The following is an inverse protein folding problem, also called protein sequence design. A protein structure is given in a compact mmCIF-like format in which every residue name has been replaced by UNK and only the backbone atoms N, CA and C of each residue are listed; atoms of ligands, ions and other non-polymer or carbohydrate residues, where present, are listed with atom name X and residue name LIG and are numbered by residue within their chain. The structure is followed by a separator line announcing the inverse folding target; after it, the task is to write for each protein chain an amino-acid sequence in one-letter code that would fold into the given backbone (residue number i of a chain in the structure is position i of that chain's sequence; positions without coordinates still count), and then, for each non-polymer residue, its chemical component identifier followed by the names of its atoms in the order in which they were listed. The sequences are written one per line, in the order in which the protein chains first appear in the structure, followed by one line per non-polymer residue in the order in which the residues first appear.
data_IF_187007133949
#
_entry.id   IF_187007133949
#
_cell.length_a   1.000
_cell.length_b   1.000
_cell.length_c   1.000
_cell.angle_alpha   90.00
_cell.angle_beta   90.00
_cell.angle_gamma   90.00
#
_symmetry.space_group_name_H-M   'P 1'
#
loop_
_entity.id
_entity.type
_entity.pdbx_description
1 polymer ?
#
# COMPACT_ATOMS: atom_id res chain seq x y z
N UNK A 1 -22.88 -35.17 -50.96
CA UNK A 1 -23.61 -34.30 -51.08
C UNK A 1 -22.67 -32.82 -50.45
N UNK A 2 -21.76 -32.19 -51.10
CA UNK A 2 -20.98 -31.05 -50.17
C UNK A 2 -22.35 -29.66 -50.34
N UNK A 3 -22.43 -28.88 -48.99
CA UNK A 3 -22.85 -27.92 -49.16
C UNK A 3 -21.79 -26.53 -48.75
N UNK A 4 -21.68 -25.91 -50.28
CA UNK A 4 -20.86 -24.62 -49.77
C UNK A 4 -21.45 -23.40 -49.27
N UNK A 5 -20.81 -23.25 -47.94
CA UNK A 5 -21.21 -21.90 -47.35
C UNK A 5 -20.35 -20.85 -48.30
N UNK A 6 -21.02 -19.67 -48.42
CA UNK A 6 -20.52 -18.78 -49.44
C UNK A 6 -20.56 -17.67 -48.52
N UNK A 7 -19.12 -16.81 -48.38
CA UNK A 7 -18.74 -16.22 -47.54
C UNK A 7 -19.26 -14.32 -48.29
N UNK A 8 -20.38 -13.87 -47.71
CA UNK A 8 -20.47 -12.87 -48.11
C UNK A 8 -19.50 -11.59 -47.17
N UNK A 9 -18.37 -10.71 -48.47
CA UNK A 9 -17.63 -10.10 -47.86
C UNK A 9 -18.66 -9.14 -48.14
N UNK A 10 -19.06 -8.26 -46.82
CA UNK A 10 -19.29 -6.64 -46.63
C UNK A 10 -18.14 -5.62 -46.75
N UNK A 11 -18.10 -4.70 -47.87
CA UNK A 11 -16.89 -3.98 -47.57
C UNK A 11 -17.80 -2.37 -47.34
N UNK A 12 -17.21 -2.24 -45.84
CA UNK A 12 -18.14 -0.86 -45.38
C UNK A 12 -16.77 0.44 -45.95
N UNK A 13 -17.27 1.01 -46.67
CA UNK A 13 -16.45 2.31 -47.01
C UNK A 13 -16.53 2.87 -45.70
N UNK A 14 -15.08 3.51 -45.70
CA UNK A 14 -15.26 4.12 -44.09
C UNK A 14 -14.73 5.52 -44.76
N UNK A 15 -15.52 6.47 -44.82
CA UNK A 15 -15.71 8.16 -44.58
C UNK A 15 -14.93 8.61 -44.12
N UNK A 16 -13.54 8.86 -44.47
CA UNK A 16 -12.91 9.75 -44.19
C UNK A 16 -13.30 11.23 -42.98
N UNK A 17 -13.73 10.90 -42.06
CA UNK A 17 -14.58 12.10 -41.20
C UNK A 17 -13.06 12.95 -40.36
N UNK A 18 -12.83 13.84 -41.18
CA UNK A 18 -11.29 14.76 -40.77
C UNK A 18 -12.22 15.56 -39.60
N UNK A 19 -11.56 15.32 -38.55
CA UNK A 19 -11.38 16.27 -36.90
C UNK A 19 -10.98 17.41 -37.40
N UNK A 20 -11.60 18.19 -36.66
CA UNK A 20 -10.64 19.76 -36.86
C UNK A 20 -9.53 20.17 -36.35
N UNK A 21 -8.81 20.50 -36.33
CA UNK A 21 -7.33 20.57 -36.10
C UNK A 21 -7.74 21.11 -34.61
N UNK A 22 -7.22 20.48 -33.22
CA UNK A 22 -7.35 20.99 -31.96
C UNK A 22 -6.29 22.33 -31.63
N UNK A 23 -6.31 23.21 -32.63
CA UNK A 23 -5.16 24.22 -31.98
C UNK A 23 -5.67 25.75 -31.55
N UNK A 24 -7.33 25.48 -31.32
CA UNK A 24 -7.55 26.82 -31.18
C UNK A 24 -7.86 27.11 -29.52
N UNK A 25 -7.92 25.43 -28.27
CA UNK A 25 -8.12 25.48 -27.27
C UNK A 25 -7.39 25.60 -26.42
N UNK A 26 -5.98 25.15 -26.81
CA UNK A 26 -4.58 25.26 -25.20
C UNK A 26 -4.18 26.77 -25.01
N UNK A 27 -4.93 27.55 -25.18
CA UNK A 27 -3.84 28.95 -25.04
C UNK A 27 -5.22 29.89 -24.00
N UNK A 28 -6.46 29.35 -23.51
CA UNK A 28 -7.21 29.83 -22.35
C UNK A 28 -6.95 29.27 -21.27
N UNK A 29 -6.31 28.33 -21.07
CA UNK A 29 -6.35 27.52 -19.75
C UNK A 29 -5.06 28.34 -18.50
N UNK A 30 -3.79 28.96 -18.91
CA UNK A 30 -3.17 29.75 -18.49
C UNK A 30 -3.89 30.90 -18.18
N UNK A 31 -4.35 31.30 -19.10
CA UNK A 31 -4.44 32.82 -18.50
C UNK A 31 -5.81 32.58 -17.24
N UNK A 32 -6.86 31.27 -17.52
CA UNK A 32 -7.96 31.36 -16.82
C UNK A 32 -7.32 30.94 -14.57
N UNK A 33 -6.11 30.58 -15.21
CA UNK A 33 -5.45 30.56 -14.00
C UNK A 33 -4.63 31.86 -13.11
N UNK A 34 -3.91 32.44 -14.07
CA UNK A 34 -3.62 33.47 -13.48
C UNK A 34 -4.71 35.00 -13.42
N UNK A 35 -5.87 34.59 -14.10
CA UNK A 35 -7.25 35.58 -13.34
C UNK A 35 -7.54 35.18 -11.80
N UNK A 36 -7.99 33.56 -11.46
CA UNK A 36 -8.22 33.05 -10.09
C UNK A 36 -7.06 33.57 -9.37
N UNK A 37 -6.09 33.34 -9.96
CA UNK A 37 -4.46 33.78 -8.78
C UNK A 37 -4.86 35.26 -8.40
N UNK A 38 -4.78 35.86 -9.51
CA UNK A 38 -4.58 37.28 -9.42
C UNK A 38 -5.79 38.24 -8.44
N UNK A 39 -7.10 37.62 -8.44
CA UNK A 39 -7.87 38.02 -8.22
C UNK A 39 -8.19 37.84 -6.16
N UNK A 40 -7.78 36.57 -5.93
CA UNK A 40 -7.17 35.95 -4.68
C UNK A 40 -6.19 36.98 -4.11
N UNK A 41 -5.21 36.63 -4.51
CA UNK A 41 -3.82 37.77 -4.22
C UNK A 41 -3.88 38.84 -4.23
N UNK A 42 -5.03 39.63 -4.94
CA UNK A 42 -5.59 41.13 -4.64
C UNK A 42 -6.63 41.37 -3.25
N UNK A 43 -6.66 40.00 -2.82
CA UNK A 43 -7.98 40.19 -1.64
C UNK A 43 -7.03 39.37 -0.46
N UNK A 44 -6.28 38.76 -0.84
CA UNK A 44 -5.91 38.41 0.53
C UNK A 44 -4.24 38.56 0.54
N UNK A 45 -3.96 39.46 -0.28
CA UNK A 45 -1.99 39.61 -0.44
C UNK A 45 -1.28 38.42 -1.13
N UNK A 46 -0.39 38.70 -1.71
CA UNK A 46 0.41 37.85 -2.65
C UNK A 46 1.10 36.51 -1.20
N UNK A 47 1.89 35.67 -1.81
CA UNK A 47 2.43 34.92 -1.56
C UNK A 47 1.75 33.68 -1.01
N UNK A 48 0.78 32.94 -2.02
CA UNK A 48 0.56 32.04 -1.70
C UNK A 48 0.86 31.11 -2.84
N UNK A 49 0.81 29.92 -2.76
CA UNK A 49 0.80 28.66 -2.94
C UNK A 49 0.01 28.05 -4.15
N UNK A 50 -0.27 27.70 -5.25
CA UNK A 50 -1.47 26.92 -5.87
C UNK A 50 -0.85 26.03 -6.86
N UNK A 51 -1.67 24.96 -6.49
CA UNK A 51 -1.80 23.17 -7.11
C UNK A 51 -2.80 23.49 -7.81
N UNK A 52 -2.65 23.13 -8.97
CA UNK A 52 -4.43 23.04 -9.66
C UNK A 52 -4.78 21.70 -10.25
N UNK A 53 -6.19 21.59 -10.55
CA UNK A 53 -6.67 20.50 -11.35
C UNK A 53 -6.86 20.62 -12.98
N UNK A 54 -6.64 19.27 -13.71
CA UNK A 54 -6.65 19.71 -14.93
C UNK A 54 -7.67 20.73 -15.52
N UNK A 55 -8.73 20.54 -15.30
CA UNK A 55 -10.13 21.41 -15.69
C UNK A 55 -9.56 23.49 -14.70
N UNK A 56 -8.58 23.51 -14.42
CA UNK A 56 -7.98 24.79 -14.27
C UNK A 56 -8.30 24.93 -12.67
N UNK A 57 -9.09 24.73 -12.04
CA UNK A 57 -9.90 24.49 -10.75
C UNK A 57 -8.47 24.92 -9.81
N UNK A 58 -8.28 25.24 -8.44
CA UNK A 58 -7.32 25.41 -7.96
C UNK A 58 -7.72 24.19 -7.05
N UNK A 59 -6.60 23.08 -7.32
CA UNK A 59 -6.55 22.06 -6.07
C UNK A 59 -5.94 22.12 -4.78
N UNK A 60 -5.71 22.69 -4.71
CA UNK A 60 -4.99 23.22 -3.40
C UNK A 60 -3.99 24.91 -3.71
N UNK A 61 -4.94 25.71 -2.49
CA UNK A 61 -4.04 27.14 -1.81
C UNK A 61 -3.85 26.70 -0.64
N UNK A 62 -2.49 27.30 -0.33
CA UNK A 62 -2.09 27.21 0.90
C UNK A 62 -0.63 28.34 1.44
N UNK A 63 -0.62 28.57 2.03
CA UNK A 63 1.38 29.35 2.88
C UNK A 63 0.70 30.19 3.82
N UNK A 64 -0.03 31.80 3.25
CA UNK A 64 -0.31 32.48 4.24
C UNK A 64 -1.64 31.81 5.25
N UNK A 65 -2.13 32.82 6.22
CA UNK A 65 -3.55 32.74 6.65
C UNK A 65 -4.32 33.90 6.43
N UNK A 66 -5.28 33.38 6.47
CA UNK A 66 -6.85 34.83 6.30
C UNK A 66 -7.39 34.61 7.40
N UNK A 67 -7.44 35.61 8.16
CA UNK A 67 -8.20 35.81 9.46
C UNK A 67 -9.30 35.85 9.27
N UNK A 68 -10.34 34.94 9.75
CA UNK A 68 -11.39 35.11 10.18
C UNK A 68 -12.32 35.43 11.58
N UNK A 69 -13.04 36.24 11.45
CA UNK A 69 -13.83 36.46 13.16
C UNK A 69 -14.90 35.65 13.24
N UNK A 70 -14.27 33.91 13.70
CA UNK A 70 -15.17 33.56 14.29
C UNK A 70 -14.99 32.46 14.99
N UNK A 71 -14.87 31.42 16.17
CA UNK A 71 -14.56 30.70 17.29
C UNK A 71 -14.23 29.29 16.60
N UNK A 72 -13.20 29.06 15.94
CA UNK A 72 -12.90 27.78 15.09
C UNK A 72 -13.28 26.02 16.09
N UNK A 73 -12.70 26.58 17.06
CA UNK A 73 -13.52 25.71 18.43
C UNK A 73 -15.15 24.96 18.35
N UNK A 74 -16.15 25.54 17.50
CA UNK A 74 -17.70 25.79 17.49
C UNK A 74 -17.52 24.98 15.99
N UNK A 75 -18.22 23.65 16.21
CA UNK A 75 -18.35 23.23 14.58
C UNK A 75 -19.43 24.02 13.80
N UNK A 76 -20.51 24.53 14.31
CA UNK A 76 -21.50 25.42 13.96
C UNK A 76 -21.00 26.36 13.11
N UNK A 77 -20.07 27.55 14.36
CA UNK A 77 -19.86 28.87 13.21
C UNK A 77 -18.59 28.08 12.68
N UNK A 78 -17.53 27.35 12.34
CA UNK A 78 -17.18 26.93 11.26
C UNK A 78 -17.72 26.42 10.79
N UNK A 79 -18.89 25.48 10.51
CA UNK A 79 -19.32 25.32 8.96
C UNK A 79 -19.72 26.12 8.70
N UNK A 80 -20.70 27.95 8.98
CA UNK A 80 -21.10 28.98 8.68
C UNK A 80 -19.63 29.90 7.59
N UNK A 81 -18.89 29.73 8.67
CA UNK A 81 -17.65 30.83 7.86
C UNK A 81 -16.95 30.17 6.45
N UNK A 82 -17.08 28.54 6.57
CA UNK A 82 -16.81 27.98 5.71
C UNK A 82 -17.93 28.06 4.13
N UNK A 83 -18.96 27.86 4.68
CA UNK A 83 -20.29 28.31 3.15
C UNK A 83 -20.69 29.70 3.02
N UNK A 84 -20.04 30.92 4.00
CA UNK A 84 -19.66 31.98 4.27
C UNK A 84 -18.54 32.48 2.75
N UNK A 85 -17.67 31.70 2.86
CA UNK A 85 -16.44 32.34 2.29
C UNK A 85 -16.51 31.78 0.69
N UNK A 86 -17.48 30.38 0.57
CA UNK A 86 -17.79 29.70 -0.42
C UNK A 86 -18.30 30.95 -1.31
N UNK A 87 -19.52 31.20 -0.70
CA UNK A 87 -20.53 32.37 -1.16
C UNK A 87 -20.14 33.63 -1.59
N UNK A 88 -19.28 34.03 -0.67
CA UNK A 88 -18.43 35.50 -1.12
C UNK A 88 -17.38 35.07 -2.26
N UNK A 89 -17.03 34.30 -2.49
CA UNK A 89 -15.65 34.06 -3.78
C UNK A 89 -16.11 33.34 -5.06
N UNK A 90 -17.46 33.59 -5.55
CA UNK A 90 -17.99 32.75 -6.62
C UNK A 90 -16.70 32.89 -7.74
N UNK A 91 -15.81 33.49 -7.91
CA UNK A 91 -15.13 33.13 -9.05
C UNK A 91 -13.88 32.17 -8.51
N UNK A 92 -13.63 31.78 -7.50
CA UNK A 92 -12.74 30.71 -6.60
C UNK A 92 -13.26 29.24 -6.86
N UNK A 93 -14.65 29.39 -6.39
CA UNK A 93 -15.39 28.21 -6.01
C UNK A 93 -16.09 27.33 -7.83
N UNK A 94 -16.73 29.06 -8.27
CA UNK A 94 -17.99 28.38 -9.03
C UNK A 94 -18.97 27.59 -9.08
N UNK A 95 -19.68 27.44 -7.68
CA UNK A 95 -20.40 26.43 -7.25
C UNK A 95 -21.30 27.03 -6.02
N UNK A 96 -22.44 26.45 -6.14
CA UNK A 96 -23.50 27.06 -4.97
C UNK A 96 -23.63 26.33 -4.17
N UNK A 97 -23.52 27.20 -2.48
CA UNK A 97 -23.56 26.44 -1.27
C UNK A 97 -24.47 25.32 -1.08
N UNK A 98 -25.68 25.36 -1.84
CA UNK A 98 -26.45 24.25 -1.57
C UNK A 98 -26.33 23.02 -2.62
N UNK A 99 -25.61 22.59 -3.27
CA UNK A 99 -24.62 22.07 -4.18
C UNK A 99 -23.73 20.85 -3.10
N UNK A 100 -23.37 21.67 -2.18
CA UNK A 100 -22.08 21.10 -1.07
C UNK A 100 -23.00 20.08 0.79
N UNK A 101 -22.85 19.16 0.68
CA UNK A 101 -23.14 18.49 1.99
C UNK A 101 -21.78 18.54 2.58
N UNK A 102 -21.91 18.75 3.77
CA UNK A 102 -21.20 18.59 4.92
C UNK A 102 -20.92 17.05 5.47
N UNK A 103 -19.81 16.25 5.29
CA UNK A 103 -19.29 15.42 5.40
C UNK A 103 -18.25 15.25 6.45
N UNK A 104 -17.37 16.06 6.58
CA UNK A 104 -16.51 16.42 8.36
C UNK A 104 -16.22 17.62 8.55
N UNK A 105 -16.43 17.57 9.85
CA UNK A 105 -16.06 18.69 10.77
C UNK A 105 -15.75 18.44 11.88
N UNK A 106 -14.00 18.37 12.00
CA UNK A 106 -13.53 17.65 13.12
C UNK A 106 -12.33 18.74 13.52
N UNK A 107 -12.00 18.68 14.60
CA UNK A 107 -11.02 19.15 14.90
C UNK A 107 -9.71 17.89 15.20
N UNK A 108 -8.74 17.94 14.82
CA UNK A 108 -7.34 17.48 14.46
C UNK A 108 -6.19 18.39 15.03
N UNK A 109 -5.59 18.14 16.66
CA UNK A 109 -4.71 19.14 17.09
C UNK A 109 -5.06 20.32 17.38
N UNK A 110 -4.46 21.09 16.43
CA UNK A 110 -4.75 22.57 16.40
C UNK A 110 -4.83 23.07 15.09
N UNK A 111 -5.74 22.53 14.23
CA UNK A 111 -6.57 22.41 13.09
C UNK A 111 -8.10 21.80 13.14
N UNK A 112 -8.93 22.82 12.61
CA UNK A 112 -9.94 22.30 12.52
C UNK A 112 -10.37 21.78 10.84
N UNK A 113 -10.50 21.04 10.47
CA UNK A 113 -10.81 20.16 9.61
C UNK A 113 -12.17 20.57 8.85
N UNK A 114 -12.46 21.04 7.79
CA UNK A 114 -13.83 21.03 7.06
C UNK A 114 -14.02 20.51 6.04
N UNK A 115 -14.84 18.90 5.28
CA UNK A 115 -15.11 18.66 4.03
C UNK A 115 -16.67 18.64 3.59
N UNK A 116 -16.70 19.08 2.47
CA UNK A 116 -18.01 19.26 1.61
C UNK A 116 -17.71 18.00 0.76
N UNK A 117 -18.57 17.55 0.93
CA UNK A 117 -18.96 16.32 -0.67
C UNK A 117 -19.97 17.66 -1.74
N UNK A 118 -18.98 17.33 -3.01
CA UNK A 118 -20.47 17.99 -3.93
C UNK A 118 -21.51 17.07 -4.30
N UNK A 119 -22.50 17.25 -4.31
CA UNK A 119 -23.88 16.84 -4.91
C UNK A 119 -24.38 17.42 -5.76
N UNK A 120 -24.94 16.79 -6.80
CA UNK A 120 -25.75 17.52 -8.18
C UNK A 120 -27.23 16.65 -7.79
N UNK A 121 -28.39 17.30 -8.37
CA UNK A 121 -29.63 17.11 -7.77
C UNK A 121 -30.35 16.54 -7.08
N UNK A 122 -29.50 16.17 -5.51
CA UNK A 122 -29.39 15.18 -4.47
C UNK A 122 -28.74 13.80 -4.80
N UNK A 123 -27.98 13.62 -6.01
CA UNK A 123 -26.93 12.45 -6.13
C UNK A 123 -25.29 13.19 -5.79
N UNK A 124 -24.75 12.20 -5.33
CA UNK A 124 -23.41 12.52 -4.57
C UNK A 124 -22.39 12.70 -5.61
N UNK A 125 -21.33 13.61 -6.27
CA UNK A 125 -20.35 13.93 -7.23
C UNK A 125 -18.94 12.83 -6.96
N UNK A 126 -19.04 11.79 -7.16
CA UNK A 126 -17.30 11.07 -7.26
C UNK A 126 -16.29 11.83 -7.06
N UNK A 127 -15.74 11.92 -5.54
CA UNK A 127 -14.48 12.84 -5.76
C UNK A 127 -14.92 14.34 -5.55
N UNK A 128 -16.19 14.91 -6.15
CA UNK A 128 -16.39 16.24 -6.25
C UNK A 128 -17.12 16.73 -4.58
N UNK A 129 -15.19 17.60 -4.11
CA UNK A 129 -15.23 18.38 -2.65
C UNK A 129 -14.38 19.54 -2.48
N UNK A 130 -14.82 20.17 -1.69
CA UNK A 130 -14.35 21.42 -1.38
C UNK A 130 -13.77 20.73 0.32
N UNK A 131 -12.85 21.43 0.46
CA UNK A 131 -11.89 21.57 1.90
C UNK A 131 -11.46 22.28 2.38
N UNK A 132 -11.65 23.02 3.74
CA UNK A 132 -10.97 24.05 4.21
C UNK A 132 -9.75 23.25 5.77
N UNK A 133 -9.02 24.47 5.88
CA UNK A 133 -7.85 23.95 7.25
C UNK A 133 -7.89 25.36 8.07
N UNK A 134 -8.89 25.21 9.15
CA UNK A 134 -8.68 26.11 10.08
C UNK A 134 -7.61 26.41 10.82
N UNK A 135 -6.91 27.61 11.58
CA UNK A 135 -6.49 27.09 12.88
C UNK A 135 -7.76 27.46 13.72
N UNK A 136 -7.45 26.90 15.05
CA UNK A 136 -8.65 26.98 16.53
C UNK A 136 -8.71 28.57 16.76
N UNK A 137 -7.69 29.72 15.82
CA UNK A 137 -7.89 31.06 16.20
C UNK A 137 -9.10 31.82 15.35
N UNK A 138 -9.56 31.04 14.15
CA UNK A 138 -10.10 31.43 12.99
C UNK A 138 -9.55 31.70 11.64
N UNK A 139 -8.03 31.69 12.05
CA UNK A 139 -7.15 31.76 10.85
C UNK A 139 -7.38 30.56 9.71
N UNK A 140 -8.11 30.60 8.45
CA UNK A 140 -7.99 29.79 7.47
C UNK A 140 -6.46 29.88 6.78
N UNK A 141 -5.56 28.74 6.95
CA UNK A 141 -4.59 28.27 6.64
C UNK A 141 -4.65 27.74 5.54
N UNK A 142 -5.58 26.80 4.63
CA UNK A 142 -5.51 25.79 3.51
C UNK A 142 -6.86 25.49 3.16
N UNK A 143 -7.26 25.69 1.38
CA UNK A 143 -8.35 25.64 0.68
C UNK A 143 -8.23 24.40 -0.03
N UNK A 144 -9.10 23.63 -0.35
CA UNK A 144 -9.33 22.26 -1.57
C UNK A 144 -9.99 22.34 -2.21
N UNK A 145 -10.17 22.62 -3.36
CA UNK A 145 -11.46 22.53 -4.77
C UNK A 145 -11.24 21.42 -5.19
N UNK A 146 -11.87 20.46 -5.36
CA UNK A 146 -11.52 19.08 -6.36
C UNK A 146 -13.11 18.88 -6.86
N UNK A 147 -14.34 19.86 -6.74
CA UNK A 147 -15.47 19.85 -6.92
C UNK A 147 -15.26 20.37 -8.61
N UNK A 148 -16.69 20.34 -8.91
CA UNK A 148 -16.80 20.19 -10.57
C UNK A 148 -18.11 21.25 -10.30
N UNK A 149 -17.22 22.20 -11.52
CA UNK A 149 -18.09 23.51 -11.76
C UNK A 149 -19.38 23.10 -13.41
N UNK A 150 -20.63 23.50 -13.38
CA UNK A 150 -21.51 23.81 -14.52
C UNK A 150 -21.65 22.17 -15.13
N UNK A 151 -21.82 21.37 -13.78
CA UNK A 151 -22.56 19.81 -14.20
C UNK A 151 -23.86 19.78 -14.93
N UNK A 152 -23.35 18.97 -15.94
CA UNK A 152 -25.17 19.21 -17.04
C UNK A 152 -25.17 17.55 -17.29
N UNK A 153 -25.40 17.18 -16.46
CA UNK A 153 -26.23 14.99 -16.47
C UNK A 153 -27.66 15.25 -16.42
N UNK A 154 -28.28 13.86 -16.98
CA UNK A 154 -29.40 13.54 -17.18
C UNK A 154 -29.40 12.51 -15.91
N UNK A 155 -30.09 13.34 -14.98
CA UNK A 155 -30.06 12.50 -13.45
C UNK A 155 -31.17 11.36 -13.20
N UNK A 156 -31.99 10.42 -14.59
CA UNK A 156 -33.00 9.72 -14.80
C UNK A 156 -31.90 8.67 -15.27
N UNK A 157 -32.07 7.55 -14.62
CA UNK A 157 -30.96 6.14 -14.95
C UNK A 157 -32.24 5.29 -16.51
N UNK A 158 -31.47 4.86 -17.20
CA UNK A 158 -31.99 4.54 -18.41
C UNK A 158 -31.74 2.71 -17.96
N UNK A 159 -30.98 2.15 -16.96
CA UNK A 159 -30.75 0.90 -16.91
C UNK A 159 -31.85 0.79 -15.42
N UNK A 160 -32.08 -0.52 -14.85
CA UNK A 160 -32.31 -0.87 -13.38
C UNK A 160 -31.45 -0.88 -12.89
N UNK A 161 -31.55 -0.67 -11.01
CA UNK A 161 -30.35 -1.39 -10.59
C UNK A 161 -30.19 -2.71 -10.69
N UNK A 162 -31.10 -3.75 -10.78
CA UNK A 162 -30.99 -5.39 -10.98
C UNK A 162 -30.32 -5.40 -12.78
N UNK A 163 -30.53 -4.41 -13.31
CA UNK A 163 -29.66 -4.85 -14.47
C UNK A 163 -28.34 -4.58 -14.62
N UNK A 164 -27.80 -3.20 -13.61
CA UNK A 164 -26.22 -2.62 -13.33
C UNK A 164 -25.96 -3.91 -12.44
N UNK A 165 -26.55 -4.50 -11.53
CA UNK A 165 -26.19 -5.92 -10.63
C UNK A 165 -25.88 -6.77 -11.77
N UNK A 166 -26.42 -7.04 -12.37
CA UNK A 166 -26.28 -8.07 -13.46
C UNK A 166 -24.96 -7.97 -14.32
N UNK A 167 -25.10 -7.14 -14.89
CA UNK A 167 -23.91 -6.26 -15.66
C UNK A 167 -22.29 -6.73 -15.40
N UNK A 168 -22.45 -6.34 -13.61
CA UNK A 168 -21.32 -5.90 -13.06
C UNK A 168 -20.86 -7.70 -11.91
N UNK A 169 -21.82 -8.86 -12.48
CA UNK A 169 -21.49 -9.90 -12.09
C UNK A 169 -21.33 -10.63 -13.35
N UNK A 170 -21.53 -10.08 -14.61
CA UNK A 170 -20.82 -10.38 -15.56
C UNK A 170 -19.51 -10.34 -15.92
N UNK A 171 -19.17 -9.17 -15.31
CA UNK A 171 -17.74 -8.35 -15.63
C UNK A 171 -16.89 -9.00 -15.11
N UNK A 172 -17.00 -9.93 -13.91
CA UNK A 172 -16.32 -9.91 -12.40
C UNK A 172 -16.33 -11.52 -12.62
N UNK A 173 -16.94 -12.17 -13.55
CA UNK A 173 -17.21 -13.90 -13.43
C UNK A 173 -17.47 -14.30 -12.11
N UNK A 174 -18.55 -13.49 -11.45
CA UNK A 174 -18.87 -13.64 -10.46
C UNK A 174 -19.90 -15.44 -10.07
N UNK A 175 -19.54 -16.28 -8.84
CA UNK A 175 -20.23 -17.48 -8.95
C UNK A 175 -20.75 -17.44 -7.61
N UNK A 176 -22.35 -17.37 -7.68
CA UNK A 176 -22.42 -18.15 -5.81
C UNK A 176 -22.18 -19.32 -5.42
N UNK A 177 -22.03 -20.27 -6.56
CA UNK A 177 -21.46 -21.40 -6.01
C UNK A 177 -19.88 -20.82 -4.81
N UNK A 178 -19.34 -20.15 -5.34
CA UNK A 178 -18.21 -19.98 -4.34
C UNK A 178 -18.45 -18.71 -3.28
N UNK A 179 -19.74 -18.81 -2.93
CA UNK A 179 -19.76 -17.84 -1.65
C UNK A 179 -19.38 -16.17 -2.24
N UNK A 180 -19.88 -15.58 -3.06
CA UNK A 180 -19.57 -14.40 -4.28
C UNK A 180 -20.54 -13.39 -3.89
N UNK A 181 -20.51 -12.42 -3.37
CA UNK A 181 -21.63 -11.22 -2.93
C UNK A 181 -21.68 -10.15 -3.23
N UNK A 182 -22.65 -9.72 -3.47
CA UNK A 182 -22.79 -8.01 -3.76
C UNK A 182 -22.98 -7.65 -2.36
N UNK A 183 -22.29 -6.71 -2.09
CA UNK A 183 -21.96 -5.93 -0.97
C UNK A 183 -22.78 -4.67 -1.03
N UNK A 184 -24.19 -4.78 0.12
CA UNK A 184 -24.73 -3.62 0.29
C UNK A 184 -25.78 -3.62 -1.51
N UNK A 185 -26.49 -2.31 -1.28
CA UNK A 185 -27.28 -1.66 -2.37
C UNK A 185 -26.71 -1.15 -3.34
N UNK A 186 -26.96 -0.94 -4.34
CA UNK A 186 -26.07 0.15 -5.90
C UNK A 186 -26.84 0.84 -5.03
N UNK A 187 -25.80 2.98 -5.69
CA UNK A 187 -25.92 3.45 -5.26
C UNK A 187 -25.50 4.69 -6.46
N UNK A 188 -26.62 5.76 -6.91
CA UNK A 188 -26.34 6.14 -7.73
C UNK A 188 -25.26 7.49 -7.61
N UNK A 189 -24.09 7.30 -8.32
CA UNK A 189 -23.29 9.13 -8.48
C UNK A 189 -23.14 9.33 -9.90
N UNK A 190 -22.56 10.96 -9.71
CA UNK A 190 -22.32 11.31 -10.67
C UNK A 190 -21.00 11.30 -10.84
N UNK A 191 -20.61 10.44 -12.10
CA UNK A 191 -19.11 9.98 -12.14
C UNK A 191 -18.43 10.78 -13.32
N UNK A 192 -17.00 11.34 -12.97
CA UNK A 192 -16.39 12.02 -13.51
C UNK A 192 -15.33 11.32 -14.12
N UNK A 193 -14.84 11.43 -14.97
CA UNK A 193 -13.47 11.44 -16.27
C UNK A 193 -12.98 12.57 -16.07
N UNK A 194 -11.86 12.73 -15.77
CA UNK A 194 -11.02 13.43 -15.55
C UNK A 194 -10.11 13.89 -16.07
N UNK A 195 -10.52 14.71 -17.39
CA UNK A 195 -9.83 14.96 -18.60
C UNK A 195 -9.67 16.59 -18.33
N UNK A 196 -9.26 17.38 -18.85
CA UNK A 196 -8.92 18.75 -19.61
C UNK A 196 -10.45 19.31 -19.73
N UNK A 197 -11.29 18.27 -20.43
CA UNK A 197 -12.86 18.52 -20.80
C UNK A 197 -13.27 17.51 -19.94
N UNK A 198 -14.10 17.66 -18.52
CA UNK A 198 -14.37 16.78 -17.77
C UNK A 198 -15.31 16.45 -18.26
N UNK A 199 -15.78 14.80 -18.66
CA UNK A 199 -17.12 14.00 -19.45
C UNK A 199 -18.01 13.78 -17.99
N UNK A 200 -19.43 13.86 -17.82
CA UNK A 200 -19.70 13.12 -16.94
C UNK A 200 -21.05 12.20 -17.02
N UNK A 201 -20.83 11.65 -15.85
CA UNK A 201 -21.62 9.89 -16.40
C UNK A 201 -22.85 10.02 -15.28
N UNK A 202 -24.26 9.88 -14.95
CA UNK A 202 -24.64 9.34 -14.31
C UNK A 202 -24.21 7.60 -13.89
N UNK A 203 -24.05 7.43 -12.83
CA UNK A 203 -23.54 5.97 -12.85
C UNK A 203 -23.97 5.07 -11.65
N UNK A 204 -24.60 4.23 -11.67
CA UNK A 204 -24.65 2.90 -10.42
C UNK A 204 -23.06 2.32 -10.00
N UNK A 205 -22.89 2.78 -8.43
CA UNK A 205 -21.76 2.42 -7.44
C UNK A 205 -22.41 1.44 -7.09
N UNK A 206 -21.33 -0.33 -7.39
CA UNK A 206 -21.52 -1.29 -7.19
C UNK A 206 -20.47 -1.85 -6.18
N UNK A 207 -20.41 -3.14 -5.05
CA UNK A 207 -19.52 -3.26 -3.72
C UNK A 207 -19.62 -4.96 -4.76
N UNK A 208 -18.86 -5.54 -4.94
CA UNK A 208 -18.93 -6.96 -5.29
C UNK A 208 -17.23 -7.48 -4.26
N UNK A 209 -18.33 -8.83 -3.37
CA UNK A 209 -16.93 -9.68 -3.32
C UNK A 209 -16.75 -11.54 -3.92
N UNK A 210 -15.94 -11.20 -4.44
CA UNK A 210 -15.63 -12.37 -5.73
C UNK A 210 -14.34 -13.18 -5.57
N UNK A 211 -14.38 -14.31 -5.03
CA UNK A 211 -12.99 -15.57 -5.33
C UNK A 211 -12.69 -15.16 -6.79
N UNK A 212 -10.92 -15.43 -6.82
CA UNK A 212 -10.31 -15.60 -7.95
C UNK A 212 -10.65 -17.25 -7.98
N UNK A 213 -10.95 -17.71 -9.62
CA UNK A 213 -10.78 -18.82 -9.82
C UNK A 213 -9.03 -18.68 -10.84
N UNK A 214 -8.22 -18.02 -11.01
CA UNK A 214 -7.53 -17.88 -11.99
C UNK A 214 -6.40 -18.45 -10.85
N UNK A 215 -5.72 -19.38 -10.87
CA UNK A 215 -4.30 -19.83 -10.24
C UNK A 215 -3.44 -19.01 -10.38
N UNK A 216 -3.41 -18.31 -11.37
CA UNK A 216 -1.87 -17.04 -11.70
C UNK A 216 -2.20 -15.91 -10.75
N UNK A 217 -3.31 -15.71 -10.48
CA UNK A 217 -4.00 -14.59 -9.38
C UNK A 217 -3.33 -14.97 -8.25
N UNK A 218 -2.73 -13.31 -7.82
CA UNK A 218 -2.07 -13.78 -6.45
C UNK A 218 -3.09 -13.19 -5.20
N UNK A 219 -4.26 -12.92 -5.59
CA UNK A 219 -5.41 -12.90 -4.48
C UNK A 219 -6.48 -13.97 -4.61
N UNK A 220 -6.62 -14.49 -3.80
CA UNK A 220 -7.71 -15.57 -3.67
C UNK A 220 -9.00 -14.56 -3.54
N UNK A 221 -9.33 -13.64 -3.27
CA UNK A 221 -10.45 -12.51 -3.54
C UNK A 221 -10.10 -11.17 -3.75
N UNK A 222 -11.21 -10.97 -4.52
CA UNK A 222 -11.20 -8.96 -4.78
C UNK A 222 -12.43 -8.49 -4.44
N UNK A 223 -12.11 -7.33 -4.08
CA UNK A 223 -13.34 -6.66 -3.54
C UNK A 223 -13.53 -5.52 -4.19
N UNK A 224 -14.58 -5.73 -5.41
CA UNK A 224 -14.71 -4.87 -6.88
C UNK A 224 -15.36 -3.52 -5.97
N UNK A 225 -15.19 -2.73 -6.87
CA UNK A 225 -16.01 -1.59 -6.50
C UNK A 225 -16.02 -0.73 -7.94
N UNK A 226 -17.11 -0.90 -8.64
CA UNK A 226 -17.97 -1.04 -10.45
C UNK A 226 -18.26 0.33 -10.36
N UNK A 227 -18.03 1.12 -11.32
CA UNK A 227 -19.11 1.93 -11.46
C UNK A 227 -19.68 1.92 -12.65
N UNK A 228 -21.04 1.56 -13.08
CA UNK A 228 -21.33 0.96 -14.53
C UNK A 228 -22.11 2.75 -14.92
N UNK A 229 -22.01 3.06 -16.34
CA UNK A 229 -23.01 3.96 -16.23
C UNK A 229 -24.27 3.72 -16.88
N UNK A 230 -25.21 4.63 -15.79
CA UNK A 230 -26.59 4.07 -15.61
C UNK A 230 -27.59 4.46 -17.09
N UNK A 231 -27.06 4.83 -18.05
CA UNK A 231 -27.38 5.09 -19.44
C UNK A 231 -27.52 3.64 -19.98
N UNK A 232 -26.51 3.51 -20.14
CA UNK A 232 -25.87 2.53 -21.30
C UNK A 232 -25.19 1.07 -20.71
N UNK A 233 -25.06 1.06 -19.61
CA UNK A 233 -24.99 -0.38 -18.96
C UNK A 233 -22.87 -0.76 -19.16
N UNK A 234 -22.51 0.53 -19.64
CA UNK A 234 -20.96 0.24 -19.73
C UNK A 234 -20.40 0.33 -18.57
N UNK A 235 -19.27 -0.82 -18.44
CA UNK A 235 -18.08 -0.20 -17.17
C UNK A 235 -17.70 1.02 -17.40
N UNK A 236 -17.64 2.30 -16.28
CA UNK A 236 -16.79 3.44 -16.58
C UNK A 236 -15.72 3.23 -15.73
N UNK A 237 -15.62 2.80 -14.42
CA UNK A 237 -14.27 2.22 -13.68
C UNK A 237 -14.62 1.17 -12.98
N UNK A 238 -13.42 0.51 -12.32
CA UNK A 238 -13.31 -0.43 -11.57
C UNK A 238 -12.40 -0.33 -10.72
N UNK A 239 -12.04 -0.78 -9.55
CA UNK A 239 -11.38 -0.54 -8.49
C UNK A 239 -11.27 -1.81 -7.40
N UNK A 240 -10.19 -2.87 -6.96
CA UNK A 240 -10.03 -3.51 -6.18
C UNK A 240 -9.56 -3.04 -4.66
N UNK A 241 -10.90 -2.99 -3.89
CA UNK A 241 -10.53 -2.59 -2.54
C UNK A 241 -9.75 -3.32 -1.79
N UNK A 242 -9.63 -4.52 -1.92
CA UNK A 242 -8.77 -5.67 -1.23
C UNK A 242 -8.21 -5.10 -0.83
N UNK A 243 -7.48 -4.69 0.61
CA UNK A 243 -6.63 -4.26 1.10
C UNK A 243 -5.81 -5.34 1.84
N UNK A 244 -4.35 -5.20 1.23
CA UNK A 244 -3.33 -6.57 1.74
C UNK A 244 -3.02 -5.82 2.69
N UNK A 245 -3.34 -6.42 4.07
CA UNK A 245 -2.78 -6.16 4.99
C UNK A 245 -1.80 -6.98 5.59
N UNK A 246 -0.59 -5.49 5.76
CA UNK A 246 1.16 -6.18 6.02
C UNK A 246 0.83 -6.91 7.77
N UNK A 247 2.05 -8.22 7.79
CA UNK A 247 1.92 -8.22 8.97
C UNK A 247 3.88 -7.74 9.05
N UNK A 248 3.78 -7.05 10.16
CA UNK A 248 5.73 -6.22 10.21
C UNK A 248 5.86 -6.51 11.63
N UNK A 249 7.20 -6.83 11.63
CA UNK A 249 7.65 -6.87 13.30
C UNK A 249 9.14 -6.99 12.55
N UNK A 250 10.01 -7.80 14.27
CA UNK A 250 11.06 -7.84 14.13
C UNK A 250 11.71 -9.55 14.65
N UNK A 251 12.50 -10.25 14.04
CA UNK A 251 13.35 -11.61 14.25
C UNK A 251 14.08 -10.86 14.83
N UNK A 252 14.43 -11.44 16.22
CA UNK A 252 15.43 -11.39 17.17
C UNK A 252 16.07 -12.02 18.11
N UNK A 253 16.99 -12.24 18.82
CA UNK A 253 17.59 -13.20 19.64
C UNK A 253 18.77 -12.84 20.65
N UNK A 254 19.09 -13.43 21.57
CA UNK A 254 20.29 -12.95 22.47
C UNK A 254 21.85 -13.91 21.97
N UNK A 255 22.51 -12.53 21.97
CA UNK A 255 23.66 -12.94 20.95
C UNK A 255 24.95 -12.84 21.81
N UNK A 256 25.87 -13.48 21.77
CA UNK A 256 27.38 -13.32 22.42
C UNK A 256 28.31 -12.93 21.00
N UNK A 257 29.36 -12.11 21.57
CA UNK A 257 30.04 -12.08 20.73
C UNK A 257 31.62 -13.25 21.43
N UNK A 258 31.71 -13.88 22.25
CA UNK A 258 32.62 -14.78 23.17
C UNK A 258 31.52 -15.95 24.16
N UNK A 259 32.14 -16.79 24.17
CA UNK A 259 31.16 -18.01 25.09
C UNK A 259 30.93 -17.72 26.30
N UNK A 260 31.49 -16.57 27.01
CA UNK A 260 31.43 -16.33 28.37
C UNK A 260 30.89 -14.77 28.39
N UNK A 261 30.72 -14.08 27.25
CA UNK A 261 30.26 -13.16 27.24
C UNK A 261 28.58 -12.59 27.87
N UNK A 262 28.29 -11.64 27.86
CA UNK A 262 26.91 -11.25 28.31
C UNK A 262 26.37 -11.04 26.87
N UNK A 263 25.04 -12.34 26.69
CA UNK A 263 24.04 -12.23 25.37
C UNK A 263 23.09 -10.78 25.61
N UNK A 264 23.59 -10.14 24.20
CA UNK A 264 22.49 -8.55 24.14
C UNK A 264 21.79 -9.04 23.06
N UNK A 265 20.34 -8.71 22.87
CA UNK A 265 19.13 -9.14 21.95
C UNK A 265 19.45 -7.95 20.70
N UNK A 266 19.74 -9.18 19.56
CA UNK A 266 19.89 -8.27 18.25
C UNK A 266 19.06 -8.57 17.44
N UNK A 267 19.03 -7.79 16.40
CA UNK A 267 18.43 -8.25 14.95
C UNK A 267 18.71 -9.26 14.86
N UNK A 268 17.96 -10.53 13.83
CA UNK A 268 18.54 -11.37 12.78
C UNK A 268 18.51 -10.96 11.70
N UNK A 269 19.90 -10.49 10.79
CA UNK A 269 19.63 -10.25 9.57
C UNK A 269 19.47 -11.24 8.11
N UNK A 270 18.46 -11.25 7.18
CA UNK A 270 18.43 -11.87 6.61
C UNK A 270 17.64 -13.55 6.74
N UNK A 271 17.09 -12.97 7.66
CA UNK A 271 16.01 -14.35 8.36
C UNK A 271 15.04 -14.26 7.06
N UNK A 272 14.56 -15.86 6.90
CA UNK A 272 13.82 -16.11 5.79
C UNK A 272 12.49 -15.82 6.49
N UNK A 273 11.57 -14.98 6.33
CA UNK A 273 9.70 -15.55 7.19
C UNK A 273 8.96 -16.03 6.33
N UNK A 274 8.50 -17.12 6.55
CA UNK A 274 8.03 -17.71 5.35
C UNK A 274 6.71 -17.68 5.74
N UNK A 275 5.92 -17.54 5.25
CA UNK A 275 3.85 -17.16 5.22
C UNK A 275 3.57 -18.47 4.58
N UNK A 276 2.67 -19.38 5.46
CA UNK A 276 1.93 -20.04 4.66
C UNK A 276 0.88 -19.99 3.11
N UNK A 277 0.74 -20.26 2.32
CA UNK A 277 0.04 -19.86 1.29
C UNK A 277 -0.36 -18.78 1.00
N UNK A 278 1.36 -17.67 1.33
CA UNK A 278 1.62 -16.74 0.64
C UNK A 278 2.85 -16.43 -0.02
N UNK A 279 3.80 -16.75 0.67
CA UNK A 279 5.58 -16.55 0.22
C UNK A 279 5.83 -16.13 1.45
N UNK A 280 7.56 -15.69 0.90
CA UNK A 280 8.02 -15.33 2.35
C UNK A 280 8.71 -14.36 1.66
N UNK A 281 9.21 -13.70 2.43
CA UNK A 281 9.82 -12.55 2.87
C UNK A 281 11.37 -12.75 3.70
N UNK A 282 12.23 -11.68 3.10
CA UNK A 282 13.12 -11.38 4.32
C UNK A 282 13.62 -10.41 5.30
N UNK A 283 14.53 -10.34 6.46
CA UNK A 283 14.73 -9.46 7.22
C UNK A 283 15.78 -8.56 6.50
N UNK A 284 15.87 -7.32 6.82
CA UNK A 284 16.81 -6.30 6.82
C UNK A 284 17.78 -6.50 7.45
N UNK A 285 19.22 -6.02 7.91
CA UNK A 285 20.23 -5.75 8.56
C UNK A 285 20.21 -5.79 9.86
N UNK A 286 18.96 -5.08 10.12
CA UNK A 286 18.44 -5.09 11.72
C UNK A 286 17.34 -5.78 12.15
N UNK A 287 17.06 -6.90 11.51
CA UNK A 287 15.83 -8.23 11.48
C UNK A 287 14.57 -7.20 11.38
N UNK A 288 14.75 -6.35 10.80
CA UNK A 288 13.13 -6.07 10.65
C UNK A 288 12.39 -6.24 9.12
N UNK A 289 11.32 -6.96 9.32
CA UNK A 289 10.42 -7.49 7.93
C UNK A 289 8.59 -7.32 7.82
N UNK A 290 8.72 -7.46 6.66
CA UNK A 290 7.36 -6.53 6.31
C UNK A 290 6.83 -7.56 5.30
N UNK A 291 5.60 -7.96 5.50
CA UNK A 291 5.00 -8.64 3.97
C UNK A 291 3.54 -8.98 4.43
N UNK A 292 3.17 -8.69 2.84
CA UNK A 292 1.50 -8.60 2.76
C UNK A 292 1.10 -10.25 2.69
N UNK A 293 -0.06 -10.30 3.72
CA UNK A 293 -0.14 -11.81 3.92
C UNK A 293 -2.16 -11.84 3.51
N UNK A 294 -2.45 -10.48 3.13
CA UNK A 294 -4.31 -10.44 2.51
C UNK A 294 -4.80 -10.41 3.80
N UNK A 295 -6.14 -11.32 3.58
CA UNK A 295 -7.26 -10.53 4.37
C UNK A 295 -7.59 -11.02 5.68
N UNK A 296 -6.68 -12.49 5.90
CA UNK A 296 -6.78 -13.44 6.54
C UNK A 296 -5.93 -14.07 7.25
N UNK A 297 -5.87 -14.61 8.57
CA UNK A 297 -4.64 -14.98 10.00
C UNK A 297 -4.03 -16.22 8.75
N UNK A 298 -2.93 -16.17 8.86
CA UNK A 298 -1.70 -16.34 8.75
C UNK A 298 -1.04 -17.17 9.58
N UNK A 299 -0.08 -18.97 8.85
CA UNK A 299 0.86 -19.20 9.86
C UNK A 299 1.89 -18.98 9.05
N UNK A 300 2.85 -18.13 10.24
CA UNK A 300 4.19 -17.60 9.72
C UNK A 300 5.26 -18.55 10.74
N UNK A 301 5.98 -18.52 9.72
CA UNK A 301 7.17 -19.41 10.47
C UNK A 301 8.70 -19.09 10.35
N UNK A 302 9.64 -18.06 10.92
CA UNK A 302 10.98 -18.30 11.08
C UNK A 302 11.95 -19.36 11.51
N UNK A 303 12.87 -19.19 10.66
CA UNK A 303 14.44 -20.22 11.70
C UNK A 303 15.35 -19.58 11.11
N UNK A 304 16.42 -19.99 11.68
CA UNK A 304 17.76 -19.44 11.54
C UNK A 304 18.48 -19.81 10.13
N UNK A 305 17.44 -19.63 9.21
CA UNK A 305 17.84 -19.56 7.96
C UNK A 305 17.47 -18.67 7.14
N UNK A 306 18.30 -18.57 6.12
CA UNK A 306 17.93 -16.93 5.14
C UNK A 306 18.72 -16.62 4.56
N UNK A 307 19.18 -16.02 3.58
CA UNK A 307 19.85 -15.26 2.00
C UNK A 307 21.04 -15.60 2.23
N UNK A 308 21.61 -16.07 2.88
CA UNK A 308 23.40 -16.46 2.88
C UNK A 308 23.84 -17.93 3.67
N UNK A 309 22.88 -18.17 4.88
CA UNK A 309 23.35 -18.87 5.98
C UNK A 309 22.08 -19.85 6.59
N UNK A 310 22.01 -21.28 6.74
CA UNK A 310 21.08 -22.00 6.97
C UNK A 310 22.04 -23.11 8.16
N UNK A 311 21.32 -22.97 9.50
CA UNK A 311 21.95 -23.32 10.75
C UNK A 311 21.45 -24.73 10.96
N UNK A 312 21.81 -25.46 11.52
CA UNK A 312 21.70 -26.98 11.25
C UNK A 312 22.43 -27.54 12.57
N UNK A 313 21.64 -27.71 13.76
CA UNK A 313 21.87 -28.34 15.23
C UNK A 313 22.18 -29.65 15.04
N UNK A 314 23.41 -29.99 14.96
CA UNK A 314 23.83 -31.58 15.06
C UNK A 314 23.25 -32.49 16.16
N UNK A 315 23.08 -31.60 17.12
CA UNK A 315 22.43 -32.59 18.41
C UNK A 315 21.36 -32.25 18.99
N UNK A 316 20.58 -31.86 17.91
CA UNK A 316 18.94 -31.56 18.85
C UNK A 316 18.25 -30.69 17.14
N UNK A 317 17.10 -30.21 18.20
CA UNK A 317 16.19 -29.68 16.70
C UNK A 317 16.80 -28.45 16.15
N UNK A 318 16.78 -27.87 14.71
CA UNK A 318 17.18 -26.74 14.42
C UNK A 318 15.79 -25.72 15.19
N UNK A 319 16.43 -24.59 15.17
CA UNK A 319 15.84 -23.46 15.66
C UNK A 319 14.51 -23.12 14.56
N UNK A 320 13.30 -22.91 15.42
CA UNK A 320 12.20 -22.53 14.42
C UNK A 320 11.15 -22.04 15.70
N UNK A 321 10.78 -20.89 14.82
CA UNK A 321 9.48 -20.53 15.85
C UNK A 321 8.37 -20.39 14.82
N UNK A 322 6.95 -20.80 15.12
CA UNK A 322 6.04 -20.79 14.32
C UNK A 322 4.46 -20.01 15.08
N UNK A 323 3.98 -18.99 14.02
CA UNK A 323 2.57 -18.67 15.10
C UNK A 323 2.03 -18.24 14.26
N UNK A 324 0.45 -18.25 14.46
CA UNK A 324 -0.50 -17.35 13.70
C UNK A 324 -0.61 -16.10 14.05
N UNK A 325 -0.46 -15.15 12.90
CA UNK A 325 -0.76 -13.86 12.84
C UNK A 325 -1.89 -13.25 11.76
N UNK A 326 -2.21 -12.28 12.41
CA UNK A 326 -3.67 -11.56 11.77
C UNK A 326 -2.64 -10.56 11.03
N UNK A 327 -3.76 -9.66 9.82
CA UNK A 327 -3.77 -8.51 8.96
C UNK A 327 -3.28 -7.52 9.75
N UNK A 328 -2.48 -6.95 9.70
CA UNK A 328 -2.02 -5.26 10.14
C UNK A 328 -1.63 -5.26 11.13
N UNK A 329 -1.42 -6.21 11.99
CA UNK A 329 -0.61 -6.20 12.81
C UNK A 329 1.05 -6.69 13.20
N UNK A 330 1.32 -6.22 14.28
CA UNK A 330 3.10 -6.46 14.16
C UNK A 330 3.06 -7.25 15.25
N UNK A 331 4.52 -8.41 14.83
CA UNK A 331 4.45 -9.35 14.91
C UNK A 331 6.08 -9.61 15.39
N UNK A 332 6.29 -9.95 17.06
CA UNK A 332 8.00 -10.33 16.58
C UNK A 332 8.41 -11.73 17.43
N UNK A 333 9.24 -11.92 16.47
CA UNK A 333 9.89 -13.22 16.80
C UNK A 333 10.99 -13.30 17.82
N UNK A 334 11.25 -13.82 18.71
CA UNK A 334 12.63 -13.73 19.26
C UNK A 334 13.07 -15.23 19.51
N UNK A 335 14.45 -15.63 19.30
CA UNK A 335 14.67 -16.76 19.61
C UNK A 335 15.47 -16.78 21.02
N UNK A 336 14.85 -17.13 22.07
CA UNK A 336 15.29 -16.84 23.17
C UNK A 336 15.04 -18.31 23.91
N UNK A 337 15.05 -19.18 24.74
CA UNK A 337 14.66 -20.30 25.64
C UNK A 337 15.05 -21.27 24.63
N UNK A 338 14.03 -21.79 24.72
CA UNK A 338 13.64 -23.65 24.04
C UNK A 338 13.75 -23.62 22.60
N UNK A 339 13.43 -22.26 21.88
CA UNK A 339 13.47 -22.55 20.29
C UNK A 339 14.46 -22.42 20.03
N UNK A 340 15.61 -22.14 20.38
CA UNK A 340 17.32 -22.07 19.53
C UNK A 340 18.13 -21.98 20.84
N UNK A 341 19.52 -22.83 20.55
CA UNK A 341 20.33 -22.65 21.40
C UNK A 341 21.25 -21.69 21.17
N UNK A 342 22.22 -21.25 21.97
CA UNK A 342 23.34 -20.19 21.81
C UNK A 342 24.04 -20.30 20.62
N UNK A 343 24.54 -21.26 20.21
CA UNK A 343 25.54 -22.04 19.24
C UNK A 343 24.75 -21.33 17.80
N UNK A 344 23.42 -21.57 17.81
CA UNK A 344 22.76 -21.38 15.98
C UNK A 344 22.52 -19.93 16.02
N UNK A 345 22.40 -19.17 17.14
CA UNK A 345 22.00 -17.84 17.10
C UNK A 345 23.25 -16.98 17.09
N UNK A 346 24.56 -17.48 17.48
CA UNK A 346 25.46 -16.85 17.36
C UNK A 346 26.21 -17.10 16.13
N UNK A 347 26.65 -18.39 15.98
CA UNK A 347 26.88 -18.58 14.47
C UNK A 347 25.75 -17.79 13.04
N UNK A 348 24.24 -18.08 13.37
CA UNK A 348 24.12 -17.32 12.42
C UNK A 348 23.71 -16.20 12.25
N UNK A 349 24.24 -14.94 13.60
CA UNK A 349 24.23 -13.74 13.27
C UNK A 349 25.61 -13.67 12.99
N UNK A 350 27.07 -13.91 13.56
CA UNK A 350 27.98 -13.39 13.15
C UNK A 350 28.36 -13.96 11.40
N UNK A 351 27.90 -14.78 11.14
CA UNK A 351 27.96 -15.38 10.02
C UNK A 351 27.14 -14.48 8.88
N UNK A 352 26.28 -13.78 9.01
CA UNK A 352 25.58 -12.84 8.25
C UNK A 352 26.59 -10.96 8.45
N UNK A 353 27.08 -10.66 9.83
CA UNK A 353 27.58 -9.79 10.06
C UNK A 353 28.95 -9.83 8.93
N UNK A 354 29.76 -10.99 9.12
CA UNK A 354 31.22 -10.94 8.75
C UNK A 354 30.57 -10.85 6.78
N UNK A 355 29.35 -11.71 6.59
CA UNK A 355 29.75 -11.73 4.66
C UNK A 355 29.01 -9.93 4.73
N UNK A 356 28.30 -9.11 4.95
CA UNK A 356 27.62 -8.00 4.88
C UNK A 356 29.11 -7.14 4.99
N UNK A 357 29.73 -7.02 6.06
CA UNK A 357 31.16 -6.60 5.91
C UNK A 357 31.99 -6.52 4.98
N UNK A 358 31.85 -8.19 4.44
CA UNK A 358 32.86 -8.64 3.01
C UNK A 358 32.12 -7.64 1.90
N UNK A 359 30.69 -7.47 1.69
CA UNK A 359 30.23 -6.54 0.74
C UNK A 359 30.26 -5.32 0.77
N UNK A 360 29.97 -4.70 2.03
CA UNK A 360 30.57 -3.46 2.21
C UNK A 360 31.90 -2.80 1.62
N UNK A 361 32.83 -3.81 1.53
CA UNK A 361 34.35 -3.83 1.29
C UNK A 361 34.09 -3.91 0.14
N UNK A 362 33.58 -4.97 -0.49
CA UNK A 362 33.93 -4.97 -2.35
C UNK A 362 32.31 -5.71 -2.72
N UNK A 363 31.60 -4.77 -3.06
CA UNK A 363 30.19 -5.03 -3.45
C UNK A 363 30.02 -5.83 -4.89
N UNK A 364 31.00 -6.36 -5.70
CA UNK A 364 31.27 -7.36 -6.43
C UNK A 364 31.65 -8.73 -6.10
N UNK A 365 31.56 -8.92 -4.73
CA UNK A 365 32.02 -9.82 -3.75
C UNK A 365 30.44 -10.62 -4.13
N UNK A 366 30.55 -11.94 -5.14
CA UNK A 366 29.57 -12.63 -5.50
C UNK A 366 29.74 -14.85 -4.86
N UNK A 367 30.68 -14.43 -4.87
CA UNK A 367 31.21 -15.80 -4.13
C UNK A 367 30.33 -16.45 -3.21
N UNK A 368 29.71 -15.59 -2.17
CA UNK A 368 29.56 -16.22 -0.92
C UNK A 368 28.01 -15.48 -1.26
N UNK A 369 27.49 -15.40 -2.29
CA UNK A 369 26.03 -15.03 -2.11
C UNK A 369 25.08 -15.98 -2.71
N UNK A 370 24.77 -17.25 -1.66
CA UNK A 370 24.48 -18.78 -1.70
C UNK A 370 24.17 -18.55 0.23
N UNK A 371 23.24 -19.71 0.14
CA UNK A 371 22.88 -19.96 1.17
C UNK A 371 23.70 -20.79 2.00
N UNK A 372 24.96 -20.58 2.91
CA UNK A 372 25.61 -21.65 3.18
C UNK A 372 25.25 -22.38 4.66
N UNK A 373 25.61 -24.05 4.50
CA UNK A 373 25.51 -24.50 5.29
C UNK A 373 25.57 -24.21 6.81
N UNK A 374 25.64 -24.25 7.49
CA UNK A 374 26.44 -23.84 8.91
C UNK A 374 25.55 -24.93 10.40
N UNK A 375 26.61 -25.82 10.18
CA UNK A 375 26.52 -26.82 11.23
C UNK A 375 26.90 -26.80 12.82
N UNK A 376 26.10 -26.56 13.71
CA UNK A 376 26.91 -26.09 14.98
C UNK A 376 26.44 -27.50 15.77
N UNK A 377 27.03 -26.71 17.04
CA UNK A 377 26.78 -27.87 18.21
C UNK A 377 27.15 -29.23 18.00
N UNK A 378 28.25 -29.45 17.17
CA UNK A 378 28.92 -30.67 16.72
C UNK A 378 29.89 -30.96 18.40
N UNK A 379 29.57 -32.12 18.69
CA UNK A 379 29.98 -33.11 19.62
C UNK A 379 30.95 -34.22 19.15
N UNK A 380 31.63 -35.39 20.17
CA UNK A 380 32.43 -36.40 19.91
C UNK A 380 31.83 -37.44 19.28
N UNK A 381 30.68 -37.19 18.79
CA UNK A 381 30.80 -37.91 17.12
C UNK A 381 31.70 -37.78 16.19
N UNK A 382 32.23 -36.33 15.93
CA UNK A 382 33.28 -35.75 15.17
C UNK A 382 34.26 -36.28 15.34
N UNK A 383 35.02 -36.61 14.00
CA UNK A 383 36.73 -36.82 14.74
C UNK A 383 37.75 -35.49 15.07
N UNK A 384 37.14 -34.56 14.60
CA UNK A 384 37.99 -34.04 14.82
C UNK A 384 37.49 -32.40 16.25
N UNK A 385 36.10 -32.99 16.96
CA UNK A 385 36.05 -32.64 17.83
C UNK A 385 37.01 -32.77 19.39
N UNK A 386 37.21 -32.43 20.58
CA UNK A 386 37.17 -31.02 20.54
C UNK A 386 38.05 -29.72 20.01
N UNK A 387 37.35 -28.47 21.02
CA UNK A 387 38.64 -27.53 20.28
C UNK A 387 39.54 -27.22 18.73
N UNK A 388 38.04 -27.04 18.05
CA UNK A 388 38.21 -27.20 16.70
C UNK A 388 36.95 -26.52 16.04
N UNK A 389 37.05 -25.98 14.68
CA UNK A 389 35.99 -25.55 13.76
C UNK A 389 36.83 -25.98 12.37
N UNK A 390 36.04 -26.17 11.31
CA UNK A 390 36.39 -26.55 9.85
C UNK A 390 35.16 -26.05 8.83
N UNK A 391 35.99 -25.44 8.02
CA UNK A 391 35.39 -25.27 6.62
C UNK A 391 35.51 -26.52 5.83
N UNK A 392 34.53 -26.86 5.19
CA UNK A 392 34.52 -28.62 4.99
C UNK A 392 34.25 -28.12 3.16
N UNK A 393 34.55 -27.07 2.67
CA UNK A 393 34.17 -26.66 1.09
C UNK A 393 32.96 -26.89 1.06
N UNK A 394 32.01 -26.91 1.47
CA UNK A 394 30.79 -26.74 1.65
C UNK A 394 29.91 -26.10 2.38
N UNK A 395 30.36 -25.64 3.68
CA UNK A 395 29.71 -25.45 4.89
C UNK A 395 30.87 -24.99 5.86
N UNK A 396 30.45 -24.57 7.29
CA UNK A 396 30.98 -23.85 8.12
C UNK A 396 30.58 -25.23 9.44
N UNK A 397 31.53 -26.20 9.97
CA UNK A 397 31.23 -26.93 10.93
C UNK A 397 31.86 -26.15 12.39
N UNK A 398 31.09 -25.98 13.61
CA UNK A 398 31.01 -25.35 14.92
C UNK A 398 30.76 -26.37 15.60
N UNK A 399 31.74 -26.55 16.65
CA UNK A 399 32.17 -27.52 17.81
C UNK A 399 31.11 -26.74 19.24
N UNK A 400 30.13 -27.62 20.13
CA UNK A 400 30.10 -27.34 21.41
C UNK A 400 31.30 -27.73 22.22
N UNK A 401 31.06 -27.02 23.59
CA UNK A 401 32.61 -27.19 24.41
C UNK A 401 32.70 -28.52 24.99
N UNK A 402 33.78 -28.65 24.73
CA UNK A 402 34.48 -30.15 25.62
C UNK A 402 35.69 -30.07 25.39
N UNK A 403 36.32 -31.03 26.05
CA UNK A 403 38.17 -30.89 26.49
C UNK A 403 38.83 -29.96 26.88
N UNK A 404 38.16 -28.85 27.54
CA UNK A 404 37.96 -27.77 28.26
C UNK A 404 38.10 -26.70 27.13
N UNK A 405 38.08 -27.16 26.09
CA UNK A 405 37.81 -25.87 25.18
C UNK A 405 36.06 -25.34 25.47
N UNK A 406 35.76 -23.77 25.02
CA UNK A 406 34.79 -23.12 25.45
C UNK A 406 34.32 -23.29 24.11
N UNK A 407 32.85 -23.25 23.54
CA UNK A 407 31.93 -23.56 22.45
C UNK A 407 32.67 -22.78 21.19
N UNK A 408 32.77 -23.29 19.78
CA UNK A 408 33.35 -22.07 18.68
C UNK A 408 32.17 -22.03 18.04
N UNK A 409 30.74 -22.29 18.31
CA UNK A 409 29.60 -21.97 17.86
C UNK A 409 29.50 -20.68 18.24
N UNK A 410 29.99 -20.00 19.44
CA UNK A 410 29.72 -19.17 19.98
C UNK A 410 30.87 -18.16 20.31
N UNK A 411 31.90 -17.91 19.28
CA UNK A 411 32.98 -17.21 18.94
C UNK A 411 32.75 -16.48 17.52
N UNK A 412 32.65 -15.35 17.83
CA UNK A 412 32.37 -14.38 16.74
C UNK A 412 33.59 -14.53 15.66
N UNK A 413 35.14 -14.78 16.49
CA UNK A 413 36.23 -14.40 15.34
C UNK A 413 35.98 -15.82 15.16
N UNK A 414 35.92 -16.86 15.39
CA UNK A 414 36.07 -18.40 14.76
C UNK A 414 35.23 -18.21 13.67
N UNK A 415 33.84 -17.88 13.75
CA UNK A 415 32.70 -17.70 12.98
C UNK A 415 33.32 -17.29 11.86
N UNK A 416 34.09 -15.76 11.79
CA UNK A 416 34.66 -15.23 10.87
C UNK A 416 35.30 -15.69 9.65
N UNK A 417 36.29 -16.27 10.93
CA UNK A 417 37.26 -17.35 10.48
C UNK A 417 37.20 -18.03 9.55
N UNK A 418 35.61 -19.42 9.52
CA UNK A 418 35.69 -20.34 8.89
C UNK A 418 34.52 -19.62 7.83
N UNK A 419 33.87 -19.06 7.83
CA UNK A 419 33.40 -18.00 6.84
C UNK A 419 34.36 -17.73 5.62
N UNK A 420 35.56 -17.34 6.26
CA UNK A 420 36.56 -16.56 5.60
C UNK A 420 37.31 -17.12 4.28
N UNK A 421 37.01 -18.63 4.81
CA UNK A 421 37.49 -19.74 3.86
C UNK A 421 36.86 -19.82 2.39
#
# INVERSE_FOLDING_TARGET
MQKKFGFILLILSISSFSFPSQKDKSESQPELKHIIQGEFESSFGKGWQFSWNLNSTPHRIFGKSIPQDFDANDPITSEYAARDFISSHPSLFNIYEENLDLWVNEQHGNLRYLIFNQVYENIPVWNGRIDFRYRLNGDLVMIGHDAFPNLNVNTNPGISMDEAIFYSKIHVDFDENLNDEVIGDPELYIWVDKGREPEYHLAWQLELFVHSTDPDDKLPVHRWKIFIDAHSGYILEQFDEVRMATVEGHVSGPVKDEPYGIATDRGMPHVKVDVSGVGNTYTDENGYYSIDIGSTSRSVTVKLEGSYLNTNNANGSDASITRTVSPGTTEDFNFAGLNSIAGERDTYYHANIIHDHAKSIHSGLTGSDYVMPAKVNIGSEDAYWPCNAYWDYTGINMFSAGGGCAATDQMADVVYHEYGH
#
